data_IF_277135903743
#
_entry.id   IF_277135903743
#
_cell.length_a   1.000
_cell.length_b   1.000
_cell.length_c   1.000
_cell.angle_alpha   90.00
_cell.angle_beta   90.00
_cell.angle_gamma   90.00
#
_symmetry.space_group_name_H-M   'P 1'
#
loop_
_entity.id
_entity.type
_entity.pdbx_description
1 polymer ?
#
# COMPACT_ATOMS: atom_id res chain seq x y z
N UNK A 1 11.39 3.51 15.80
CA UNK A 1 12.47 4.15 16.56
C UNK A 1 11.52 5.79 16.20
N UNK A 2 10.91 6.84 17.18
CA UNK A 2 10.22 7.88 16.55
C UNK A 2 11.84 9.14 15.75
N UNK A 3 11.98 9.21 14.87
CA UNK A 3 12.91 10.14 14.34
C UNK A 3 12.84 11.24 15.17
N UNK A 4 13.82 12.27 15.86
CA UNK A 4 13.48 13.46 16.21
C UNK A 4 14.37 14.39 15.68
N UNK A 5 14.67 15.51 14.91
CA UNK A 5 15.52 16.39 14.20
C UNK A 5 15.01 17.63 15.31
N UNK A 6 15.82 17.61 16.34
CA UNK A 6 16.21 18.73 17.13
C UNK A 6 16.78 20.31 16.52
N UNK A 7 16.39 21.27 17.19
CA UNK A 7 17.34 22.84 16.60
C UNK A 7 18.79 22.76 16.19
N UNK A 8 19.43 21.62 17.11
CA UNK A 8 21.15 21.64 16.80
C UNK A 8 21.07 21.06 16.15
N UNK A 9 20.31 19.62 15.80
CA UNK A 9 20.48 18.67 14.60
C UNK A 9 20.66 19.70 13.16
N UNK A 10 18.81 19.94 12.94
CA UNK A 10 18.43 20.92 11.67
C UNK A 10 19.58 21.72 11.38
N UNK A 11 20.11 22.55 12.10
CA UNK A 11 21.04 23.94 12.36
C UNK A 11 22.09 23.57 11.82
N UNK A 12 22.85 22.13 12.53
CA UNK A 12 24.43 22.06 11.90
C UNK A 12 24.05 21.54 10.58
N UNK A 13 23.10 20.61 10.29
CA UNK A 13 23.19 20.07 8.91
C UNK A 13 22.56 20.69 8.26
N UNK A 14 22.24 21.87 8.13
CA UNK A 14 21.40 22.82 7.04
C UNK A 14 22.47 22.89 5.81
N UNK A 15 23.84 22.85 5.70
CA UNK A 15 24.37 22.25 4.22
C UNK A 15 24.13 20.97 3.88
N UNK A 16 23.43 20.08 4.09
CA UNK A 16 23.29 18.89 3.88
C UNK A 16 21.82 18.69 3.29
N UNK A 17 20.49 19.46 3.73
CA UNK A 17 19.47 19.63 3.03
C UNK A 17 19.45 20.80 1.99
N UNK A 18 19.62 20.28 0.87
CA UNK A 18 19.46 20.79 -0.25
C UNK A 18 18.55 20.10 -1.38
N UNK A 19 17.72 20.72 -2.09
CA UNK A 19 16.82 19.81 -2.76
C UNK A 19 17.50 19.32 -4.22
N UNK A 20 18.50 19.82 -4.52
CA UNK A 20 19.33 19.17 -5.81
C UNK A 20 19.76 17.99 -5.44
N UNK A 21 19.75 17.30 -4.71
CA UNK A 21 21.12 16.27 -4.23
C UNK A 21 20.07 14.80 -4.08
N UNK A 22 19.16 14.73 -5.14
CA UNK A 22 18.25 13.50 -4.72
C UNK A 22 18.93 12.16 -5.88
N UNK A 23 19.69 11.33 -5.27
CA UNK A 23 20.30 10.73 -5.58
C UNK A 23 19.33 8.82 -4.96
N UNK A 24 19.58 7.82 -6.22
CA UNK A 24 19.29 6.73 -5.83
C UNK A 24 19.65 5.98 -4.57
N UNK A 25 20.89 6.60 -3.63
CA UNK A 25 21.35 5.90 -2.67
C UNK A 25 20.87 6.69 -1.28
N UNK A 26 19.89 7.30 -1.54
CA UNK A 26 19.32 8.35 -0.62
C UNK A 26 18.85 7.18 0.83
N UNK A 27 19.13 7.59 2.03
CA UNK A 27 19.05 6.46 3.14
C UNK A 27 19.62 5.38 3.32
N UNK A 28 20.45 5.01 2.43
CA UNK A 28 21.69 3.82 2.29
C UNK A 28 23.05 4.35 2.56
N UNK A 29 23.70 3.40 3.44
CA UNK A 29 24.52 3.71 3.92
C UNK A 29 25.68 3.30 3.19
N UNK A 30 27.42 3.49 3.41
CA UNK A 30 28.33 2.91 2.25
C UNK A 30 28.69 1.33 1.79
N UNK A 31 27.73 0.78 2.91
CA UNK A 31 27.22 -1.21 2.44
C UNK A 31 26.36 -1.35 1.62
N UNK A 32 25.81 0.15 1.33
CA UNK A 32 24.20 -0.54 0.70
C UNK A 32 23.23 -0.76 1.40
N UNK A 33 23.49 -0.77 3.14
CA UNK A 33 22.48 -1.00 3.74
C UNK A 33 21.50 0.24 4.15
N UNK A 34 19.96 0.07 4.11
CA UNK A 34 19.36 1.11 4.46
C UNK A 34 18.85 1.55 6.10
N UNK A 35 19.51 2.94 6.01
CA UNK A 35 19.50 3.87 7.34
C UNK A 35 18.16 4.08 7.52
N UNK A 36 16.90 3.70 8.23
CA UNK A 36 15.74 4.06 8.67
C UNK A 36 15.95 5.09 9.31
N UNK A 37 17.18 5.28 10.11
CA UNK A 37 17.20 6.49 10.85
C UNK A 37 17.59 8.10 10.50
N UNK A 38 17.81 7.98 8.92
CA UNK A 38 18.15 8.98 8.03
C UNK A 38 17.48 9.89 8.08
N UNK A 39 17.14 11.34 8.43
CA UNK A 39 16.17 11.69 8.37
C UNK A 39 16.12 13.09 7.09
N UNK A 40 17.88 12.63 6.33
CA UNK A 40 17.83 13.47 5.05
C UNK A 40 16.52 12.60 3.78
N UNK A 41 16.62 11.56 4.16
CA UNK A 41 15.68 10.21 3.55
C UNK A 41 14.44 10.80 3.88
N UNK A 42 13.73 10.83 4.69
CA UNK A 42 12.69 12.07 5.07
C UNK A 42 12.61 13.20 4.27
N UNK A 43 13.56 13.73 5.00
CA UNK A 43 13.54 15.33 4.11
C UNK A 43 13.05 15.06 2.73
N UNK A 44 13.85 14.18 1.67
CA UNK A 44 14.20 14.90 0.59
C UNK A 44 12.76 14.03 -0.68
N UNK A 45 11.62 13.46 0.58
CA UNK A 45 10.48 13.11 0.25
C UNK A 45 9.38 14.48 -0.57
N UNK A 46 8.75 13.76 -1.96
CA UNK A 46 8.18 14.64 -2.59
C UNK A 46 6.79 15.54 -2.12
N UNK A 47 6.98 17.18 -2.45
CA UNK A 47 5.95 17.78 -1.27
C UNK A 47 4.81 18.21 -2.76
N UNK A 48 5.42 18.31 -3.75
CA UNK A 48 4.92 18.77 -5.20
C UNK A 48 4.23 20.45 -4.58
N UNK A 49 5.50 20.86 -4.44
CA UNK A 49 5.14 22.50 -4.06
C UNK A 49 4.99 23.08 -5.08
N UNK A 50 5.47 22.97 -6.62
CA UNK A 50 5.29 23.38 -7.72
C UNK A 50 3.99 23.35 -8.20
N UNK A 51 2.94 22.49 -8.10
CA UNK A 51 1.99 22.20 -8.56
C UNK A 51 1.05 22.48 -7.70
N UNK A 52 1.26 22.89 -6.20
CA UNK A 52 0.04 23.56 -5.36
C UNK A 52 -0.35 24.98 -6.14
N UNK A 53 -1.53 24.85 -5.48
CA UNK A 53 -2.21 26.55 -5.67
C UNK A 53 -1.58 27.35 -4.80
N UNK A 54 -2.08 29.25 -5.43
CA UNK A 54 -1.24 29.82 -4.23
C UNK A 54 -2.39 29.83 -3.32
N UNK A 55 -3.48 29.49 -2.97
CA UNK A 55 -4.27 29.50 -2.03
C UNK A 55 -4.07 28.58 -1.40
N UNK A 56 -3.87 27.53 -1.60
CA UNK A 56 -3.04 26.13 -0.84
C UNK A 56 -1.53 26.55 -0.19
N UNK A 57 -0.82 27.04 -0.99
CA UNK A 57 0.57 27.60 -0.13
C UNK A 57 0.47 28.49 0.56
N UNK A 58 -0.79 29.21 0.45
CA UNK A 58 -0.62 30.64 1.53
C UNK A 58 -1.17 29.81 2.66
N UNK A 59 -2.34 29.07 2.78
CA UNK A 59 -2.89 28.57 4.08
C UNK A 59 -1.94 27.77 4.63
N UNK A 60 -0.36 27.07 3.86
CA UNK A 60 0.46 26.60 4.53
C UNK A 60 1.23 27.35 5.08
N UNK A 61 1.38 28.44 4.66
CA UNK A 61 2.67 29.53 5.04
C UNK A 61 2.24 30.00 6.41
N UNK A 62 0.57 30.44 6.68
CA UNK A 62 0.39 30.73 7.68
C UNK A 62 0.43 29.92 9.11
N UNK A 63 -0.20 28.39 8.25
CA UNK A 63 0.15 27.07 9.55
C UNK A 63 1.71 26.88 10.07
N UNK A 64 2.14 27.38 9.18
CA UNK A 64 3.99 27.20 9.43
C UNK A 64 4.10 28.50 10.67
N UNK A 65 3.80 29.62 10.30
CA UNK A 65 4.11 30.86 10.80
C UNK A 65 3.29 30.77 12.55
N UNK A 66 2.03 30.37 12.83
CA UNK A 66 1.63 29.63 13.74
C UNK A 66 2.52 28.59 14.63
N UNK A 67 2.71 27.47 13.93
CA UNK A 67 3.12 26.35 14.44
C UNK A 67 4.73 26.49 14.54
N UNK A 68 5.60 27.75 14.28
CA UNK A 68 7.05 28.70 14.52
C UNK A 68 6.69 29.66 15.88
N UNK A 69 5.72 30.23 16.03
CA UNK A 69 5.23 30.96 17.27
C UNK A 69 5.28 29.81 18.13
N UNK A 70 4.65 28.73 17.90
CA UNK A 70 4.48 27.66 19.34
C UNK A 70 6.06 27.41 19.71
N UNK A 71 6.66 27.14 18.83
CA UNK A 71 8.23 26.53 19.06
C UNK A 71 8.91 27.72 19.40
N UNK A 72 8.91 28.75 19.55
CA UNK A 72 9.41 30.27 20.25
C UNK A 72 9.15 29.62 21.52
N UNK A 73 7.78 29.60 21.97
CA UNK A 73 7.15 29.61 23.27
C UNK A 73 7.99 28.40 24.23
N UNK A 74 8.69 27.43 23.30
CA UNK A 74 9.78 26.34 23.89
C UNK A 74 10.78 26.21 24.27
N UNK A 75 11.58 25.31 24.75
CA UNK A 75 13.09 25.37 24.60
C UNK A 75 13.83 25.48 23.52
N UNK A 76 13.29 25.17 22.34
CA UNK A 76 13.31 24.60 20.76
C UNK A 76 14.91 25.39 20.40
N UNK A 77 15.05 26.53 20.57
CA UNK A 77 15.86 27.79 20.07
C UNK A 77 16.87 27.86 21.47
N UNK A 78 17.05 27.36 22.28
CA UNK A 78 17.27 27.49 23.23
C UNK A 78 19.27 28.01 22.99
N UNK A 79 19.86 27.25 22.19
CA UNK A 79 20.89 26.87 21.62
C UNK A 79 21.46 27.78 19.98
N UNK A 80 20.10 28.79 20.30
CA UNK A 80 20.46 29.96 18.59
C UNK A 80 21.38 30.86 19.56
N UNK A 81 22.24 31.49 18.11
CA UNK A 81 23.16 31.99 18.55
C UNK A 81 22.60 33.36 18.99
N UNK A 82 22.86 34.52 19.68
CA UNK A 82 22.62 35.80 19.81
C UNK A 82 22.72 36.66 18.15
N UNK A 83 21.31 37.90 17.64
CA UNK A 83 22.11 38.05 16.33
C UNK A 83 21.87 36.74 15.53
N UNK A 84 21.82 35.69 15.41
CA UNK A 84 20.95 35.07 14.84
C UNK A 84 19.84 34.30 14.37
N UNK A 85 18.40 34.58 15.05
CA UNK A 85 17.89 34.77 16.10
C UNK A 85 16.48 34.66 14.77
N UNK A 86 16.75 35.35 13.64
CA UNK A 86 15.71 35.45 12.16
C UNK A 86 16.04 34.71 11.21
N UNK A 87 17.30 34.68 11.14
CA UNK A 87 17.83 33.78 10.26
C UNK A 87 17.33 31.99 10.48
N UNK A 88 17.70 32.07 12.11
CA UNK A 88 17.18 30.35 12.38
C UNK A 88 15.99 30.52 12.27
N UNK A 89 14.79 31.71 12.65
CA UNK A 89 13.37 31.50 12.55
C UNK A 89 12.89 30.96 11.05
N UNK A 90 13.53 31.63 10.51
CA UNK A 90 13.49 31.72 8.59
C UNK A 90 13.99 30.38 8.17
N UNK A 91 15.13 29.66 8.77
CA UNK A 91 15.16 28.40 8.13
C UNK A 91 14.63 27.16 8.75
N UNK A 92 14.06 27.42 10.14
CA UNK A 92 13.20 26.68 10.43
C UNK A 92 11.67 26.37 10.07
N UNK A 93 11.38 27.53 10.42
CA UNK A 93 9.81 27.94 9.34
C UNK A 93 10.61 27.58 7.83
N UNK A 94 11.09 27.46 7.28
CA UNK A 94 10.97 26.64 6.13
C UNK A 94 10.44 25.27 6.07
N UNK A 95 11.46 24.78 7.01
CA UNK A 95 11.33 22.88 7.23
C UNK A 95 10.54 22.79 7.83
N UNK A 96 9.58 23.68 8.50
CA UNK A 96 7.90 23.55 8.99
C UNK A 96 7.01 23.48 7.69
N UNK A 97 7.29 24.03 7.07
CA UNK A 97 6.43 24.84 5.50
C UNK A 97 6.57 23.01 4.21
N UNK A 98 7.73 22.89 4.49
CA UNK A 98 8.10 21.66 3.94
C UNK A 98 7.82 20.21 3.97
N UNK A 99 7.79 20.10 5.43
CA UNK A 99 7.28 18.99 6.19
C UNK A 99 5.57 19.03 5.67
N UNK A 100 4.74 20.22 6.12
CA UNK A 100 3.27 20.62 5.96
C UNK A 100 3.16 20.28 4.77
N UNK A 101 4.10 20.20 3.31
CA UNK A 101 3.51 20.34 1.81
C UNK A 101 3.99 18.94 2.08
N UNK A 102 4.58 18.06 2.48
CA UNK A 102 5.69 16.67 1.93
C UNK A 102 4.30 15.64 2.80
N UNK A 103 3.96 15.85 4.00
CA UNK A 103 3.10 15.20 5.13
C UNK A 103 2.02 14.39 4.31
N UNK A 104 1.35 15.26 3.52
CA UNK A 104 -0.29 14.50 2.98
C UNK A 104 0.13 13.88 2.03
N UNK A 105 1.29 13.23 1.36
CA UNK A 105 1.79 13.10 0.35
C UNK A 105 2.25 11.38 0.63
N UNK A 106 2.87 11.75 1.98
CA UNK A 106 3.62 10.22 2.43
C UNK A 106 3.58 9.98 3.76
N UNK A 107 2.50 10.19 4.43
CA UNK A 107 2.63 9.89 5.60
C UNK A 107 1.33 8.95 6.08
N UNK A 108 1.34 7.71 6.28
CA UNK A 108 0.83 6.35 6.05
C UNK A 108 0.07 6.30 7.77
N UNK A 109 -1.35 6.23 7.32
CA UNK A 109 -1.75 5.74 8.39
C UNK A 109 -1.27 4.43 9.01
N UNK A 110 -1.37 5.09 10.55
CA UNK A 110 -1.04 4.15 11.60
C UNK A 110 -2.41 3.63 11.95
N UNK A 111 -3.06 2.32 12.05
CA UNK A 111 -4.11 1.61 12.16
C UNK A 111 -4.29 0.37 13.46
N UNK A 112 -5.32 0.47 13.96
CA UNK A 112 -5.78 -0.78 14.81
C UNK A 112 -6.97 -1.28 14.13
N UNK A 113 -6.93 -2.70 14.10
CA UNK A 113 -8.01 -3.87 13.99
C UNK A 113 -8.97 -3.61 15.57
N UNK A 114 -10.61 -3.44 15.13
CA UNK A 114 -11.39 -3.84 16.07
C UNK A 114 -11.81 -5.36 15.77
N UNK A 115 -11.88 -6.24 16.11
CA UNK A 115 -12.31 -7.42 15.99
C UNK A 115 -13.30 -8.37 16.88
N UNK A 116 -14.26 -9.08 16.46
CA UNK A 116 -14.70 -10.14 17.67
C UNK A 116 -14.80 -11.84 16.62
N UNK A 117 -14.08 -12.80 17.76
CA UNK A 117 -14.27 -13.99 16.83
C UNK A 117 -15.37 -14.72 16.94
N UNK A 118 -15.68 -14.97 15.20
CA UNK A 118 -16.86 -15.57 15.06
C UNK A 118 -17.82 -14.62 15.09
N UNK A 119 -17.46 -13.28 15.02
CA UNK A 119 -18.26 -12.34 14.18
C UNK A 119 -17.74 -11.29 13.58
N UNK A 120 -17.38 -11.68 12.06
CA UNK A 120 -16.86 -10.61 11.10
C UNK A 120 -17.82 -9.34 11.25
N UNK A 121 -19.25 -9.23 11.46
CA UNK A 121 -19.47 -8.16 10.83
C UNK A 121 -19.35 -6.61 11.71
N UNK A 122 -18.93 -7.09 13.16
CA UNK A 122 -18.16 -6.08 13.64
C UNK A 122 -17.15 -5.61 13.85
N UNK A 123 -16.25 -6.39 12.88
CA UNK A 123 -14.71 -5.59 12.32
C UNK A 123 -14.25 -4.56 11.51
N UNK A 124 -13.94 -3.79 12.31
CA UNK A 124 -13.43 -1.91 12.11
C UNK A 124 -12.36 -2.07 11.91
N UNK A 125 -11.63 -1.57 11.09
CA UNK A 125 -10.26 -0.61 11.28
C UNK A 125 -10.42 0.85 11.35
N UNK A 126 -9.60 0.95 12.74
CA UNK A 126 -9.10 2.64 13.43
C UNK A 126 -8.52 3.05 13.08
N UNK A 127 -8.07 4.38 12.74
CA UNK A 127 -7.19 5.26 12.68
C UNK A 127 -6.53 5.83 13.68
N UNK A 128 -5.66 5.42 14.51
CA UNK A 128 -4.69 5.70 15.69
C UNK A 128 -3.74 6.28 15.63
N UNK A 129 -2.95 6.86 14.48
CA UNK A 129 -2.55 7.75 14.29
C UNK A 129 -1.63 7.89 12.89
N UNK A 130 -0.89 8.30 12.57
CA UNK A 130 0.10 8.59 10.99
C UNK A 130 1.60 8.83 10.83
N UNK A 131 2.46 8.28 10.57
CA UNK A 131 3.70 8.08 10.61
C UNK A 131 4.34 8.13 9.06
N UNK A 132 5.01 8.81 8.74
CA UNK A 132 6.26 9.29 7.63
C UNK A 132 7.44 8.33 7.67
N UNK A 133 6.94 7.06 6.67
CA UNK A 133 8.32 6.31 6.34
C UNK A 133 9.11 6.35 5.35
N UNK A 134 10.14 7.10 5.14
CA UNK A 134 10.82 7.18 3.92
C UNK A 134 11.08 5.81 2.92
N UNK A 135 11.02 4.74 3.14
CA UNK A 135 11.26 4.10 2.26
C UNK A 135 10.07 3.58 1.82
N UNK A 136 8.75 3.44 2.54
CA UNK A 136 7.54 3.10 2.54
C UNK A 136 6.80 3.97 1.13
N UNK A 137 7.21 5.64 1.55
CA UNK A 137 6.97 6.49 0.83
C UNK A 137 6.97 6.27 -0.45
N UNK A 138 8.52 5.65 -0.88
CA UNK A 138 8.46 5.68 -2.11
C UNK A 138 7.71 4.02 -3.04
N UNK A 139 6.85 3.74 -2.55
CA UNK A 139 6.14 2.50 -2.80
C UNK A 139 4.74 2.75 -3.88
N UNK A 140 4.98 3.01 -4.87
CA UNK A 140 4.23 3.79 -5.92
C UNK A 140 2.15 2.88 -6.12
N UNK A 141 1.68 4.22 -6.28
CA UNK A 141 0.09 3.55 -6.07
C UNK A 141 -0.51 2.33 -6.76
N UNK A 142 -0.83 1.20 -6.94
CA UNK A 142 -1.97 0.74 -7.48
C UNK A 142 -3.27 0.73 -7.12
N UNK A 143 -4.71 1.01 -8.26
CA UNK A 143 -6.17 0.73 -7.34
C UNK A 143 -6.10 -1.03 -7.33
N UNK A 144 -4.74 -1.68 -7.89
CA UNK A 144 -4.96 -3.29 -7.83
C UNK A 144 -3.83 -3.64 -7.19
N UNK A 145 -3.57 -3.53 -5.97
CA UNK A 145 -2.09 -3.24 -5.32
C UNK A 145 -1.68 -4.77 -5.46
N UNK A 146 -0.18 -4.76 -5.46
CA UNK A 146 0.75 -5.98 -4.77
C UNK A 146 0.91 -6.40 -3.45
N UNK A 147 0.48 -5.35 -2.54
CA UNK A 147 0.98 -5.85 -1.49
C UNK A 147 0.20 -5.00 -0.81
N UNK A 148 -0.37 -5.34 0.83
CA UNK A 148 -0.70 -4.66 1.72
C UNK A 148 0.32 -4.48 3.36
N UNK A 149 -0.37 -3.38 3.63
CA UNK A 149 0.22 -2.83 5.12
C UNK A 149 -0.60 -3.31 6.18
N UNK A 150 0.31 -3.85 7.56
CA UNK A 150 -0.18 -3.66 8.59
C UNK A 150 0.50 -3.32 9.78
N UNK A 151 0.31 -2.64 10.65
CA UNK A 151 1.10 -1.85 11.83
C UNK A 151 1.23 -2.59 12.71
N UNK A 152 2.38 -3.03 13.64
CA UNK A 152 2.73 -3.45 15.17
C UNK A 152 3.58 -2.66 15.52
N UNK A 153 2.85 -1.80 16.41
CA UNK A 153 2.88 -0.68 17.11
C UNK A 153 3.67 0.67 16.38
N UNK A 154 4.85 1.19 16.20
CA UNK A 154 5.21 2.22 15.27
C UNK A 154 5.78 1.28 13.84
N UNK A 155 5.87 0.20 13.99
CA UNK A 155 6.26 -0.28 12.78
C UNK A 155 5.02 -0.63 11.52
N UNK A 156 5.62 -0.09 10.51
CA UNK A 156 4.71 -0.66 9.00
C UNK A 156 5.47 -2.11 8.00
N UNK A 157 4.47 -2.94 8.34
CA UNK A 157 5.00 -4.34 7.65
C UNK A 157 4.25 -4.71 6.85
N UNK A 158 5.00 -4.69 5.27
CA UNK A 158 4.69 -4.26 3.82
C UNK A 158 4.78 -6.16 3.49
N UNK A 159 3.42 -6.70 3.14
CA UNK A 159 3.08 -7.88 2.46
C UNK A 159 3.00 -8.16 1.25
N UNK A 160 3.63 -9.17 0.75
CA UNK A 160 2.70 -9.25 -0.88
C UNK A 160 1.99 -10.05 -0.80
N UNK A 161 0.82 -9.55 -1.59
CA UNK A 161 -0.99 -10.19 -1.75
C UNK A 161 -0.64 -11.04 -2.91
N UNK A 162 0.26 -10.80 -4.03
CA UNK A 162 0.19 -11.13 -5.21
C UNK A 162 1.82 -11.88 -5.26
N UNK A 163 2.07 -12.66 -6.52
CA UNK A 163 3.22 -12.76 -6.84
C UNK A 163 3.87 -12.05 -7.43
N UNK A 164 5.03 -11.63 -7.10
CA UNK A 164 5.68 -9.90 -7.58
C UNK A 164 7.16 -10.63 -8.19
N UNK A 165 7.33 -10.73 -10.14
CA UNK A 165 8.26 -11.23 -10.42
C UNK A 165 9.64 -10.16 -10.39
N UNK A 166 10.92 -10.94 -10.13
CA UNK A 166 12.31 -10.19 -10.24
C UNK A 166 11.80 -9.17 -11.22
N UNK A 167 12.28 -7.25 -10.47
CA UNK A 167 12.47 -6.37 -11.58
C UNK A 167 11.07 -6.08 -11.38
N UNK A 168 9.42 -6.29 -11.30
CA UNK A 168 8.27 -6.07 -11.28
C UNK A 168 8.21 -5.28 -10.14
N UNK A 169 7.52 -3.92 -10.61
CA UNK A 169 7.70 -2.77 -9.41
C UNK A 169 6.36 -3.39 -8.17
N UNK A 170 7.14 -2.86 -6.83
CA UNK A 170 5.81 -2.70 -5.65
C UNK A 170 4.79 -2.14 -5.41
N UNK A 171 3.74 -2.35 -5.65
CA UNK A 171 2.89 -1.31 -6.03
C UNK A 171 1.60 -1.50 -4.53
N UNK A 172 1.10 -0.14 -4.08
CA UNK A 172 0.42 -0.06 -2.73
C UNK A 172 -0.99 0.44 -3.20
N UNK A 173 -2.05 0.67 -2.09
CA UNK A 173 -3.24 1.46 -2.32
C UNK A 173 -2.99 2.76 -1.37
N UNK A 174 -3.57 3.40 -2.03
CA UNK A 174 -3.56 5.10 -1.40
C UNK A 174 -5.15 5.07 -1.40
N UNK A 175 -5.66 3.94 -0.77
CA UNK A 175 -7.26 4.30 -0.41
C UNK A 175 -8.17 4.46 -1.63
N UNK A 176 -7.73 4.11 -2.95
CA UNK A 176 -8.60 3.48 -4.07
C UNK A 176 -8.51 2.53 -4.73
N UNK A 177 -9.31 1.52 -4.45
CA UNK A 177 -9.14 0.59 -4.88
C UNK A 177 -10.34 0.05 -6.25
N UNK A 178 -10.22 -1.05 -7.30
CA UNK A 178 -10.62 -1.07 -8.00
C UNK A 178 -12.35 -2.01 -7.90
N UNK A 179 -12.10 -2.47 -6.65
CA UNK A 179 -13.42 -3.14 -6.35
C UNK A 179 -14.48 -2.48 -5.87
N UNK A 180 -14.68 -1.39 -5.51
CA UNK A 180 -15.17 -0.98 -4.57
C UNK A 180 -15.72 0.33 -4.90
N UNK A 181 -15.19 0.99 -5.96
CA UNK A 181 -15.41 3.08 -6.70
C UNK A 181 -14.71 2.78 -8.00
N UNK A 182 -15.78 3.22 -8.79
CA UNK A 182 -15.69 3.21 -10.48
C UNK A 182 -14.36 4.59 -10.74
N UNK A 183 -13.54 4.40 -11.70
CA UNK A 183 -12.66 4.74 -12.12
C UNK A 183 -12.27 5.87 -12.13
N UNK A 184 -13.20 6.96 -12.32
CA UNK A 184 -13.16 8.42 -12.56
C UNK A 184 -13.75 9.08 -10.82
N UNK A 185 -13.95 8.27 -9.87
CA UNK A 185 -13.89 8.68 -8.66
C UNK A 185 -12.86 8.45 -8.01
N UNK A 186 -12.04 7.20 -8.32
CA UNK A 186 -10.83 6.86 -7.68
C UNK A 186 -9.49 8.24 -8.33
N UNK A 187 -10.09 8.31 -9.83
CA UNK A 187 -8.92 9.70 -9.87
C UNK A 187 -8.69 10.58 -9.29
N UNK A 188 -10.10 10.93 -9.30
CA UNK A 188 -11.03 12.42 -8.53
C UNK A 188 -10.47 12.24 -6.61
N UNK A 189 -10.23 11.15 -6.50
CA UNK A 189 -9.93 11.12 -4.57
C UNK A 189 -8.38 11.67 -4.74
N UNK A 190 -7.55 10.95 -5.79
CA UNK A 190 -5.91 10.57 -5.72
C UNK A 190 -5.75 11.97 -6.22
N UNK A 191 -5.88 12.68 -7.30
CA UNK A 191 -5.64 13.60 -8.17
C UNK A 191 -5.06 15.23 -7.35
N UNK A 192 -6.12 15.32 -5.93
CA UNK A 192 -5.99 16.77 -4.94
C UNK A 192 -4.67 16.57 -4.28
N UNK A 193 -4.23 15.21 -3.30
CA UNK A 193 -3.25 14.55 -2.86
C UNK A 193 -2.11 14.72 -3.05
N UNK A 194 -2.00 13.78 -4.35
CA UNK A 194 -0.88 13.18 -4.96
C UNK A 194 -0.56 13.84 -6.66
N UNK A 195 -1.49 14.48 -7.39
CA UNK A 195 -1.41 15.34 -7.98
C UNK A 195 -0.59 14.30 -9.48
N UNK A 196 -1.65 13.29 -9.51
CA UNK A 196 -1.28 12.42 -10.22
C UNK A 196 -2.82 11.75 -11.26
N UNK A 197 -2.55 11.05 -12.23
CA UNK A 197 -4.09 10.24 -12.99
C UNK A 197 -3.78 9.49 -12.81
N UNK A 198 -3.83 8.41 -12.01
CA UNK A 198 -4.16 6.88 -11.97
C UNK A 198 -3.87 6.13 -12.96
N UNK A 199 -2.71 5.76 -13.84
CA UNK A 199 -2.74 4.70 -14.92
C UNK A 199 -2.58 3.01 -14.69
N UNK A 200 -2.91 2.68 -13.75
CA UNK A 200 -2.57 1.25 -13.29
C UNK A 200 -3.37 0.32 -14.37
N UNK A 201 -2.99 -1.09 -14.13
CA UNK A 201 -3.59 -1.83 -15.20
C UNK A 201 -5.41 -1.82 -14.96
N UNK A 202 -5.41 -1.87 -13.58
CA UNK A 202 -7.11 -1.30 -12.82
C UNK A 202 -7.73 -0.22 -13.92
N UNK A 203 -7.03 0.52 -13.89
CA UNK A 203 -7.69 2.21 -14.86
C UNK A 203 -7.70 1.96 -15.64
N UNK A 204 -6.61 1.32 -16.45
CA UNK A 204 -6.75 1.14 -18.36
C UNK A 204 -7.18 0.19 -18.95
N UNK A 205 -7.36 -1.12 -18.08
CA UNK A 205 -8.43 -2.26 -18.13
C UNK A 205 -9.70 -2.09 -17.90
N UNK A 206 -10.30 -1.45 -17.29
CA UNK A 206 -11.48 -0.63 -16.99
C UNK A 206 -12.06 -2.47 -16.04
N UNK A 207 -11.57 -2.53 -15.08
CA UNK A 207 -11.74 -3.70 -14.59
C UNK A 207 -13.10 -3.61 -13.77
N UNK A 208 -13.73 -4.61 -13.79
CA UNK A 208 -15.46 -4.83 -12.99
C UNK A 208 -15.53 -4.23 -11.45
N UNK A 209 -16.11 -3.55 -11.39
CA UNK A 209 -16.73 -3.81 -10.07
C UNK A 209 -16.55 -5.20 -9.51
N UNK A 210 -16.59 -5.34 -7.64
CA UNK A 210 -16.37 -6.15 -7.03
C UNK A 210 -17.84 -7.56 -7.50
N UNK A 211 -18.94 -6.79 -7.31
CA UNK A 211 -20.35 -7.51 -7.69
C UNK A 211 -20.42 -7.79 -8.96
N UNK A 212 -19.42 -7.30 -10.54
CA UNK A 212 -19.69 -7.45 -11.52
C UNK A 212 -18.42 -8.55 -11.73
N UNK A 213 -18.21 -8.62 -11.13
CA UNK A 213 -16.70 -10.12 -11.02
C UNK A 213 -17.29 -11.25 -11.44
N UNK A 214 -16.76 -12.15 -12.33
CA UNK A 214 -17.24 -13.29 -12.37
C UNK A 214 -17.14 -14.58 -11.75
N UNK A 215 -17.97 -14.93 -11.16
CA UNK A 215 -17.47 -16.48 -9.69
C UNK A 215 -18.28 -17.80 -10.14
N UNK A 216 -18.75 -17.49 -11.59
CA UNK A 216 -19.21 -19.21 -11.86
C UNK A 216 -18.38 -19.72 -12.55
N UNK A 217 -17.62 -19.98 -13.89
CA UNK A 217 -17.13 -20.34 -14.95
C UNK A 217 -15.34 -19.56 -14.57
N UNK A 218 -14.45 -20.13 -14.24
CA UNK A 218 -13.15 -19.70 -14.62
C UNK A 218 -12.68 -19.77 -16.09
N UNK A 219 -11.57 -18.72 -16.26
CA UNK A 219 -11.13 -18.23 -17.39
C UNK A 219 -9.42 -19.26 -17.25
N UNK A 220 -9.15 -20.06 -17.57
CA UNK A 220 -7.95 -20.58 -17.54
C UNK A 220 -6.62 -20.21 -18.34
N UNK A 221 -5.62 -19.78 -17.90
CA UNK A 221 -4.60 -19.30 -18.26
C UNK A 221 -3.21 -20.68 -19.16
N UNK A 222 -3.26 -20.15 -20.41
CA UNK A 222 -2.66 -21.20 -20.94
C UNK A 222 -1.21 -21.02 -20.45
N UNK A 223 -0.19 -22.40 -20.09
CA UNK A 223 0.44 -22.68 -19.41
C UNK A 223 1.77 -22.45 -20.76
N UNK A 224 1.88 -21.71 -21.69
CA UNK A 224 2.73 -21.55 -22.89
C UNK A 224 2.80 -19.98 -23.37
N UNK A 225 1.60 -19.58 -23.51
CA UNK A 225 1.17 -18.09 -23.39
C UNK A 225 0.66 -16.99 -22.95
N UNK A 226 0.25 -17.62 -21.91
CA UNK A 226 -0.64 -17.07 -20.88
C UNK A 226 -1.84 -16.21 -20.99
N UNK A 227 -2.07 -16.54 -21.92
CA UNK A 227 -3.55 -16.44 -23.26
C UNK A 227 -4.94 -17.29 -22.58
N UNK A 228 -5.82 -16.53 -22.76
CA UNK A 228 -6.94 -17.32 -22.27
C UNK A 228 -7.59 -18.63 -22.64
N UNK A 229 -7.98 -19.79 -21.93
CA UNK A 229 -8.41 -20.62 -21.83
C UNK A 229 -10.07 -20.76 -21.64
N UNK A 230 -11.24 -20.85 -22.39
CA UNK A 230 -12.75 -20.63 -21.73
C UNK A 230 -13.03 -21.39 -22.21
N UNK A 231 -13.34 -22.53 -21.01
CA UNK A 231 -14.41 -23.92 -20.96
C UNK A 231 -15.46 -23.84 -20.34
N UNK A 232 -16.01 -24.67 -21.31
CA UNK A 232 -17.70 -24.94 -21.33
C UNK A 232 -18.12 -26.60 -20.91
N UNK A 233 -19.24 -26.33 -19.57
CA UNK A 233 -19.53 -27.38 -19.23
C UNK A 233 -19.66 -28.92 -20.44
N UNK A 234 -19.66 -28.46 -21.52
CA UNK A 234 -19.88 -29.55 -22.74
C UNK A 234 -18.82 -30.00 -23.43
N UNK A 235 -17.13 -29.27 -23.36
CA UNK A 235 -16.31 -29.72 -23.73
C UNK A 235 -15.44 -30.38 -23.28
N UNK A 236 -14.51 -31.43 -23.50
CA UNK A 236 -13.78 -32.52 -23.28
C UNK A 236 -12.45 -31.12 -23.27
N UNK A 237 -11.86 -31.22 -21.40
CA UNK A 237 -10.96 -30.71 -21.13
C UNK A 237 -9.54 -31.31 -21.20
N UNK A 238 -9.22 -32.57 -21.90
CA UNK A 238 -8.15 -32.89 -22.51
C UNK A 238 -7.86 -31.82 -23.63
N UNK A 239 -8.64 -31.51 -24.30
CA UNK A 239 -8.45 -30.69 -26.05
C UNK A 239 -9.07 -29.40 -25.82
N UNK A 240 -8.81 -28.62 -24.57
CA UNK A 240 -9.52 -27.29 -24.50
C UNK A 240 -8.58 -25.94 -25.53
N UNK A 241 -8.69 -25.41 -26.11
CA UNK A 241 -8.30 -24.33 -26.63
C UNK A 241 -8.05 -23.40 -26.33
N UNK A 242 -6.30 -23.00 -26.25
CA UNK A 242 -6.06 -21.67 -26.68
C UNK A 242 -6.82 -20.40 -27.02
N UNK A 243 -7.59 -19.50 -26.80
CA UNK A 243 -7.60 -18.32 -27.72
C UNK A 243 -6.58 -17.10 -28.19
N UNK A 244 -5.57 -17.10 -27.86
CA UNK A 244 -4.44 -16.43 -28.23
C UNK A 244 -3.26 -16.97 -28.93
N UNK A 245 -2.67 -18.58 -28.80
CA UNK A 245 -2.56 -19.63 -29.51
C UNK A 245 -2.78 -20.88 -29.98
N UNK A 246 -3.52 -20.79 -30.41
CA UNK A 246 -4.51 -21.48 -30.65
C UNK A 246 -4.43 -23.49 -30.70
N UNK A 247 -2.97 -23.35 -29.70
CA UNK A 247 -2.79 -24.49 -29.44
C UNK A 247 -3.45 -25.19 -28.34
N UNK A 248 -3.92 -26.27 -28.65
CA UNK A 248 -4.73 -27.80 -27.62
C UNK A 248 -3.77 -27.45 -25.90
N UNK A 249 -5.04 -27.85 -24.55
CA UNK A 249 -4.16 -27.90 -23.52
C UNK A 249 -5.33 -28.81 -23.10
N UNK A 250 -4.95 -30.19 -22.30
CA UNK A 250 -5.38 -30.54 -21.39
C UNK A 250 -4.88 -29.66 -19.95
N UNK A 251 -6.62 -29.43 -19.58
CA UNK A 251 -7.18 -28.76 -18.12
C UNK A 251 -7.03 -30.15 -17.17
N UNK A 252 -7.47 -31.24 -17.42
CA UNK A 252 -7.82 -31.95 -16.63
C UNK A 252 -7.20 -32.47 -15.11
N UNK A 253 -5.71 -32.35 -15.22
CA UNK A 253 -5.04 -32.10 -14.15
C UNK A 253 -5.67 -30.75 -13.21
N UNK A 254 -5.52 -29.78 -14.11
CA UNK A 254 -5.26 -28.11 -13.33
C UNK A 254 -6.84 -27.76 -12.89
N UNK A 255 -8.13 -28.55 -13.42
CA UNK A 255 -9.33 -28.84 -12.87
C UNK A 255 -9.32 -29.83 -12.09
N UNK A 256 -8.75 -30.54 -11.43
CA UNK A 256 -8.63 -31.49 -10.35
C UNK A 256 -7.91 -30.71 -9.17
N UNK A 257 -7.04 -30.07 -9.26
CA UNK A 257 -6.19 -29.26 -8.50
C UNK A 257 -6.99 -27.83 -8.15
N UNK A 258 -7.49 -27.35 -8.88
CA UNK A 258 -8.02 -26.47 -8.51
C UNK A 258 -9.63 -26.48 -7.27
N UNK A 259 -10.05 -27.73 -8.35
CA UNK A 259 -11.62 -28.33 -7.36
C UNK A 259 -10.96 -28.62 -5.79
N UNK A 260 -9.84 -29.13 -5.61
CA UNK A 260 -8.92 -29.91 -4.13
C UNK A 260 -8.57 -28.18 -3.72
N UNK A 261 -8.21 -27.68 -4.31
CA UNK A 261 -7.53 -26.39 -3.79
C UNK A 261 -8.81 -25.39 -3.00
N UNK A 262 -10.06 -25.48 -3.96
CA UNK A 262 -10.95 -25.08 -3.69
C UNK A 262 -11.71 -24.95 -2.51
N UNK A 263 -12.10 -26.46 -2.20
CA UNK A 263 -12.16 -27.53 -0.55
C UNK A 263 -11.53 -26.84 0.35
N UNK A 264 -10.21 -26.71 0.05
CA UNK A 264 -9.15 -26.33 1.18
C UNK A 264 -9.35 -24.85 1.18
N UNK A 265 -9.24 -23.98 0.82
CA UNK A 265 -9.88 -22.75 0.61
C UNK A 265 -11.21 -22.41 1.96
N UNK A 266 -12.44 -23.29 0.89
CA UNK A 266 -13.48 -22.86 1.89
C UNK A 266 -13.01 -23.18 3.52
N UNK A 267 -12.55 -24.30 3.72
CA UNK A 267 -12.57 -24.66 5.06
C UNK A 267 -11.68 -23.48 5.86
N UNK A 268 -10.74 -23.11 5.17
CA UNK A 268 -9.93 -21.36 5.65
C UNK A 268 -10.65 -20.31 5.92
N UNK A 269 -11.60 -20.40 4.61
CA UNK A 269 -12.22 -19.42 5.42
C UNK A 269 -13.64 -18.99 6.07
N UNK A 270 -14.09 -20.62 6.02
CA UNK A 270 -14.87 -20.51 7.71
C UNK A 270 -13.92 -20.65 8.94
N UNK A 271 -12.50 -20.97 8.90
CA UNK A 271 -12.32 -20.37 10.30
C UNK A 271 -11.37 -18.88 9.98
N UNK A 272 -11.45 -18.75 9.29
CA UNK A 272 -11.27 -17.11 8.99
C UNK A 272 -12.51 -16.44 9.81
N UNK A 273 -13.78 -16.55 9.65
CA UNK A 273 -14.76 -15.86 9.60
C UNK A 273 -14.85 -16.43 11.27
N UNK A 274 -14.71 -17.49 11.43
CA UNK A 274 -15.28 -18.15 13.19
C UNK A 274 -13.99 -17.66 13.88
N UNK A 275 -12.76 -16.84 13.24
CA UNK A 275 -11.94 -16.12 14.20
C UNK A 275 -10.87 -17.45 14.90
N UNK A 276 -10.64 -18.50 14.22
CA UNK A 276 -10.26 -19.71 14.86
C UNK A 276 -8.79 -20.17 13.55
N UNK A 277 -8.06 -20.68 14.33
CA UNK A 277 -6.76 -21.25 13.57
C UNK A 277 -6.40 -20.32 12.26
N UNK A 278 -6.08 -19.56 12.74
CA UNK A 278 -5.86 -18.21 11.70
C UNK A 278 -4.50 -17.98 11.30
N UNK A 279 -3.41 -18.13 11.66
CA UNK A 279 -2.23 -19.31 11.19
C UNK A 279 -2.51 -20.16 10.31
N UNK A 280 -2.89 -21.56 10.67
CA UNK A 280 -3.10 -22.41 9.67
C UNK A 280 -3.76 -22.25 8.32
N UNK A 281 -5.16 -21.33 8.38
CA UNK A 281 -5.68 -20.64 7.46
C UNK A 281 -5.36 -20.20 6.77
N UNK A 282 -3.85 -19.14 6.95
CA UNK A 282 -3.29 -18.30 5.94
C UNK A 282 -2.75 -18.99 5.33
N UNK A 283 -1.93 -20.04 5.85
CA UNK A 283 -0.95 -20.99 4.96
C UNK A 283 -2.13 -21.78 3.89
N UNK A 284 -3.07 -22.13 4.31
CA UNK A 284 -4.00 -22.82 3.09
C UNK A 284 -4.42 -21.64 1.95
N UNK A 285 -4.35 -20.16 2.57
CA UNK A 285 -4.91 -19.15 1.48
C UNK A 285 -3.87 -18.95 0.68
N UNK A 286 -2.98 -18.32 1.12
CA UNK A 286 -1.53 -18.01 0.20
C UNK A 286 -1.53 -19.30 -0.73
N UNK A 287 -0.99 -20.70 -0.52
CA UNK A 287 -0.87 -21.36 -1.29
C UNK A 287 -2.58 -22.05 -2.29
N UNK A 288 -3.62 -21.61 -2.40
CA UNK A 288 -4.68 -21.10 -3.03
C UNK A 288 -4.60 -20.10 -4.00
N UNK A 289 -4.02 -18.59 -3.54
CA UNK A 289 -4.21 -17.49 -3.93
C UNK A 289 -3.20 -17.57 -5.20
N UNK A 290 -1.57 -18.31 -4.85
CA UNK A 290 -0.55 -18.92 -5.76
C UNK A 290 -1.13 -19.79 -7.59
N UNK A 291 -2.14 -20.86 -6.49
CA UNK A 291 -2.62 -21.52 -7.69
C UNK A 291 -3.46 -20.39 -8.73
N UNK A 292 -4.46 -19.70 -8.09
CA UNK A 292 -5.10 -19.10 -8.60
C UNK A 292 -4.47 -18.43 -9.77
N UNK A 293 -3.44 -17.36 -9.12
CA UNK A 293 -2.92 -15.99 -9.78
C UNK A 293 -1.97 -16.98 -10.96
N UNK A 294 -1.18 -18.57 -11.22
CA UNK A 294 -0.51 -19.02 -12.25
C UNK A 294 -1.67 -19.37 -12.93
N UNK A 295 -2.82 -20.35 -12.77
CA UNK A 295 -3.78 -20.84 -13.66
C UNK A 295 -5.19 -20.11 -14.15
N UNK A 296 -5.52 -18.79 -13.56
CA UNK A 296 -6.86 -18.65 -13.38
C UNK A 296 -6.79 -17.12 -14.16
N UNK A 297 -7.30 -16.51 -15.17
CA UNK A 297 -6.94 -15.19 -15.85
C UNK A 297 -7.75 -14.43 -15.29
N UNK A 298 -7.75 -13.26 -14.99
CA UNK A 298 -8.40 -11.87 -14.20
C UNK A 298 -9.47 -11.25 -14.89
N UNK A 299 -10.69 -10.56 -14.93
CA UNK A 299 -11.30 -10.96 -13.61
C UNK A 299 -11.69 -11.82 -13.05
N UNK A 300 -11.16 -12.61 -11.29
CA UNK A 300 -11.62 -13.77 -10.55
C UNK A 300 -12.13 -13.60 -9.50
N UNK A 301 -13.61 -13.60 -8.86
CA UNK A 301 -14.19 -13.35 -7.65
C UNK A 301 -13.09 -13.78 -6.83
N UNK A 302 -12.60 -14.81 -6.38
CA UNK A 302 -12.04 -15.77 -5.51
C UNK A 302 -10.76 -15.28 -5.56
N UNK A 303 -9.83 -14.73 -6.28
CA UNK A 303 -9.24 -13.84 -5.88
C UNK A 303 -8.70 -12.75 -5.06
N UNK A 304 -10.40 -11.89 -5.08
CA UNK A 304 -10.37 -10.58 -4.24
C UNK A 304 -10.58 -11.00 -2.74
N UNK A 305 -11.56 -12.45 -3.33
CA UNK A 305 -11.87 -13.15 -1.45
C UNK A 305 -10.87 -13.53 -1.10
N UNK A 306 -9.94 -14.11 -1.63
CA UNK A 306 -8.94 -14.80 -0.79
C UNK A 306 -7.81 -13.75 -0.45
N UNK A 307 -7.86 -13.09 -1.22
CA UNK A 307 -6.42 -11.68 -0.76
C UNK A 307 -7.41 -11.00 0.85
N UNK A 308 -8.66 -10.78 0.86
CA UNK A 308 -9.57 -10.56 1.56
C UNK A 308 -9.45 -10.97 2.86
N UNK A 309 -9.46 -12.11 2.82
CA UNK A 309 -9.00 -13.18 4.01
C UNK A 309 -7.51 -13.59 4.46
N UNK A 310 -6.36 -13.36 3.56
CA UNK A 310 -5.27 -13.36 3.82
C UNK A 310 -5.02 -11.48 4.46
N UNK A 311 -5.95 -10.97 4.15
CA UNK A 311 -5.29 -9.60 4.84
C UNK A 311 -5.73 -9.64 6.44
N UNK A 312 -7.56 -10.31 6.33
CA UNK A 312 -7.66 -10.87 8.17
C UNK A 312 -6.45 -11.19 9.04
N UNK A 313 -6.15 -12.46 8.31
CA UNK A 313 -5.31 -13.14 8.74
C UNK A 313 -3.96 -12.47 9.56
N UNK A 314 -3.62 -11.47 8.21
CA UNK A 314 -2.23 -10.62 9.22
C UNK A 314 -2.97 -9.91 9.91
N UNK A 315 -4.26 -8.74 9.67
CA UNK A 315 -4.61 -7.95 10.63
C UNK A 315 -4.79 -8.24 12.20
N UNK A 316 -5.98 -9.52 12.37
CA UNK A 316 -5.96 -10.10 13.56
C UNK A 316 -4.36 -10.34 14.17
N UNK A 317 -2.97 -10.64 13.93
CA UNK A 317 -1.60 -10.32 14.05
C UNK A 317 -1.24 -9.13 14.42
N UNK A 318 -1.75 -8.43 13.65
CA UNK A 318 -0.97 -6.92 14.26
C UNK A 318 -2.03 -5.89 15.23
N UNK A 319 -1.67 -4.87 14.93
CA UNK A 319 -2.25 -3.54 15.92
C UNK A 319 -3.97 -4.11 16.20
N UNK A 320 -4.07 -4.93 16.88
CA UNK A 320 -5.40 -5.22 17.47
C UNK A 320 -6.05 -5.64 18.56
N UNK A 321 -7.32 -5.07 18.70
CA UNK A 321 -8.06 -5.33 19.96
C UNK A 321 -9.46 -6.19 19.95
N UNK A 322 -9.54 -6.74 21.00
CA UNK A 322 -10.59 -7.93 20.87
C UNK A 322 -11.56 -7.38 21.75
N UNK A 323 -12.69 -7.48 20.83
CA UNK A 323 -13.63 -7.23 21.26
C UNK A 323 -14.75 -7.75 22.60
N UNK A 324 -15.10 -7.30 23.44
CA UNK A 324 -16.11 -8.67 24.47
C UNK A 324 -16.94 -9.04 24.59
#
# INVERSE_FOLDING_TARGET
>A
MVLKAGFPFLFKERSNFCKDDVSESIGYNGDGCYDSENYHALYTLVNHGDKRTPEDLFNKAVQTVYLLGCLELTTFFKDCQKGQEMDAKCYIGSHILRQIQMLPCNAHEISEILWKPGDPTVTNSIEIGSGAYALLSLINHSCDPSVVRHNYGNICVVRAIKPIKKGEEILDNYGALYPLTIREERRAKLRPQYFFDCNCDACQLELPLYFDIPDDVPVFKCKDCSGPIFISQDKDLAEAECSSCHEKKDLNQTVMKLQESTNGYHVALEQVLAGVEMQAALVVLLKHLEFLTVHISLPWRDINNCQEAIKQCFATQANSYILP
#
